data_IF_378435843566
#
_entry.id   IF_378435843566
#
_cell.length_a   1.000
_cell.length_b   1.000
_cell.length_c   1.000
_cell.angle_alpha   90.00
_cell.angle_beta   90.00
_cell.angle_gamma   90.00
#
_symmetry.space_group_name_H-M   'P 1'
#
loop_
_entity.id
_entity.type
_entity.pdbx_description
1 polymer ?
#
# COMPACT_ATOMS: atom_id res chain seq x y z
N UNK A 1 -12.06 35.92 -0.33
CA UNK A 1 -12.43 34.19 -0.98
C UNK A 1 -11.60 34.42 -2.16
N UNK A 2 -10.69 33.38 -2.56
CA UNK A 2 -10.51 32.27 -2.23
C UNK A 2 -8.67 31.77 -1.46
N UNK A 3 -8.77 31.56 -0.71
CA UNK A 3 -7.10 30.88 -0.24
C UNK A 3 -6.12 29.58 -1.53
N UNK A 4 -5.61 30.30 -1.93
CA UNK A 4 -4.81 29.10 -2.64
C UNK A 4 -3.94 28.08 -1.73
N UNK A 5 -4.31 27.10 -1.18
CA UNK A 5 -3.98 26.18 -0.39
C UNK A 5 -2.61 25.62 -0.69
N UNK A 6 -1.89 25.76 0.32
CA UNK A 6 -0.50 25.64 0.27
C UNK A 6 0.46 23.90 -0.19
N UNK A 7 0.46 24.11 -1.05
CA UNK A 7 1.51 22.98 -1.39
C UNK A 7 2.93 22.63 -0.87
N UNK A 8 2.87 21.76 0.66
CA UNK A 8 3.96 21.61 1.49
C UNK A 8 4.02 20.51 1.43
N UNK A 9 5.27 19.92 0.71
CA UNK A 9 6.57 19.00 1.62
C UNK A 9 6.08 18.13 1.83
N UNK A 10 6.65 16.88 0.86
CA UNK A 10 6.46 15.21 1.20
C UNK A 10 7.92 14.67 0.72
N UNK A 11 9.24 15.54 1.16
CA UNK A 11 10.38 14.70 1.45
C UNK A 11 10.98 14.16 2.51
N UNK A 12 9.61 12.89 3.00
CA UNK A 12 9.79 12.63 4.03
C UNK A 12 9.89 10.66 3.80
N UNK A 13 11.13 10.34 3.95
CA UNK A 13 11.14 8.94 4.75
C UNK A 13 11.03 8.08 4.68
N UNK A 14 11.67 7.15 4.26
CA UNK A 14 11.77 5.56 4.70
C UNK A 14 11.42 5.17 5.70
N UNK A 15 9.83 5.05 5.65
CA UNK A 15 9.38 4.02 6.95
C UNK A 15 7.90 3.49 6.79
N UNK A 16 8.52 2.33 6.75
CA UNK A 16 7.47 0.92 7.23
C UNK A 16 6.04 1.70 7.87
N UNK A 17 4.87 1.28 7.57
CA UNK A 17 3.38 1.31 7.79
C UNK A 17 2.69 3.07 7.73
N UNK A 18 1.68 2.68 6.20
CA UNK A 18 0.39 2.82 7.02
C UNK A 18 -0.15 4.52 7.10
N UNK A 19 0.24 5.18 5.98
CA UNK A 19 -0.07 6.57 5.64
C UNK A 19 0.25 6.70 3.97
N UNK A 20 -0.76 5.97 2.72
CA UNK A 20 -1.14 6.73 1.41
C UNK A 20 -1.49 8.40 2.05
N UNK A 21 -0.75 8.99 2.23
CA UNK A 21 -1.03 10.79 2.14
C UNK A 21 -1.41 11.49 0.72
N UNK A 22 -2.31 10.33 0.23
CA UNK A 22 -2.49 10.88 -1.38
C UNK A 22 -3.88 11.27 -1.23
N UNK A 23 -4.42 11.74 -1.64
CA UNK A 23 -5.93 12.18 -1.81
C UNK A 23 -7.16 10.52 -2.05
N UNK A 24 -7.94 10.64 -1.09
CA UNK A 24 -8.68 9.99 -1.32
C UNK A 24 -9.89 9.90 -2.31
N UNK A 25 -9.19 8.91 -3.43
CA UNK A 25 -9.59 8.20 -4.13
C UNK A 25 -10.60 7.12 -4.21
N UNK A 26 -11.68 7.28 -5.35
CA UNK A 26 -12.79 6.74 -4.78
C UNK A 26 -12.43 4.83 -5.19
N UNK A 27 -11.30 4.33 -5.74
CA UNK A 27 -10.70 3.83 -6.36
C UNK A 27 -9.83 3.02 -4.95
N UNK A 28 -9.77 2.99 -4.08
CA UNK A 28 -8.98 2.51 -2.87
C UNK A 28 -9.47 1.02 -2.78
N UNK A 29 -8.91 0.01 -3.32
CA UNK A 29 -8.62 -1.24 -3.14
C UNK A 29 -8.16 -2.16 -2.09
N UNK A 30 -8.34 -3.01 -1.51
CA UNK A 30 -7.41 -3.73 -0.08
C UNK A 30 -7.41 -4.98 -1.15
N UNK A 31 -6.42 -5.89 -0.29
CA UNK A 31 -5.93 -7.18 -0.62
C UNK A 31 -5.40 -8.00 0.73
N UNK A 32 -5.95 -9.52 1.06
CA UNK A 32 -5.72 -9.88 2.10
C UNK A 32 -5.09 -11.12 2.18
N UNK A 33 -3.37 -10.94 2.86
CA UNK A 33 -2.59 -11.61 2.62
C UNK A 33 -2.86 -13.58 2.98
N UNK A 34 -2.91 -14.12 2.44
CA UNK A 34 -3.10 -15.93 2.89
C UNK A 34 -1.92 -16.26 3.96
N UNK A 35 -0.65 -15.55 4.70
CA UNK A 35 0.04 -16.33 5.45
C UNK A 35 0.34 -15.11 6.39
N UNK A 36 -0.11 -13.88 6.72
CA UNK A 36 -0.21 -13.11 7.59
C UNK A 36 -1.32 -13.13 8.44
N UNK A 37 -2.86 -13.25 7.28
CA UNK A 37 -4.24 -12.88 7.31
C UNK A 37 -4.46 -11.17 7.44
N UNK A 38 -3.44 -10.36 7.17
CA UNK A 38 -3.73 -8.89 7.03
C UNK A 38 -3.75 -8.21 6.01
N UNK A 39 -4.79 -7.02 5.78
CA UNK A 39 -5.33 -6.71 4.89
C UNK A 39 -4.43 -5.20 4.66
N UNK A 40 -4.04 -4.94 3.25
CA UNK A 40 -2.98 -4.04 2.54
C UNK A 40 -3.71 -3.53 1.25
N UNK A 41 -3.46 -1.92 1.58
CA UNK A 41 -3.86 -1.64 0.57
C UNK A 41 -2.82 -1.77 -1.10
N UNK A 42 -3.99 -2.22 -2.08
CA UNK A 42 -3.04 -2.64 -2.78
C UNK A 42 -2.26 -1.86 -3.65
N UNK A 43 -2.42 -0.48 -3.95
CA UNK A 43 -1.17 0.65 -3.55
C UNK A 43 0.15 0.41 -3.10
N UNK A 44 -0.16 -0.01 -1.88
CA UNK A 44 1.37 0.38 -1.45
C UNK A 44 1.76 -0.93 -1.21
N UNK A 45 1.56 -2.12 -1.54
CA UNK A 45 2.14 -3.27 -2.06
C UNK A 45 2.29 -3.39 -3.18
N UNK A 46 1.90 -2.64 -3.88
CA UNK A 46 2.21 -2.30 -5.80
C UNK A 46 1.35 -3.47 -6.70
N UNK A 47 0.72 -4.18 -6.10
CA UNK A 47 -1.03 -5.23 -6.85
C UNK A 47 -1.56 -4.08 -7.43
N UNK A 48 -2.09 -4.54 -8.33
CA UNK A 48 -3.57 -3.46 -8.96
C UNK A 48 -4.68 -4.75 -8.74
N UNK A 49 -6.14 -4.39 -9.07
CA UNK A 49 -6.90 -5.04 -8.87
C UNK A 49 -6.92 -5.87 -9.95
N UNK A 50 -7.10 -6.14 -11.31
CA UNK A 50 -6.48 -7.12 -12.39
C UNK A 50 -5.55 -7.71 -11.64
N UNK A 51 -4.42 -7.31 -11.36
CA UNK A 51 -3.31 -8.40 -10.79
C UNK A 51 -3.98 -9.09 -9.77
N UNK A 52 -5.01 -8.90 -8.75
CA UNK A 52 -5.59 -9.32 -7.60
C UNK A 52 -6.53 -10.40 -7.92
N UNK A 53 -7.52 -10.37 -8.87
CA UNK A 53 -8.46 -10.92 -9.69
C UNK A 53 -7.52 -12.39 -10.20
N UNK A 54 -6.27 -12.36 -10.52
CA UNK A 54 -5.08 -13.20 -11.09
C UNK A 54 -4.60 -14.25 -10.24
N UNK A 55 -4.73 -13.70 -8.94
CA UNK A 55 -3.78 -14.35 -7.88
C UNK A 55 -4.74 -15.02 -6.49
N UNK A 56 -4.43 -16.65 -6.38
CA UNK A 56 -5.47 -17.32 -6.15
C UNK A 56 -4.73 -17.22 -4.50
N UNK A 57 -3.53 -16.76 -4.90
CA UNK A 57 -3.02 -16.88 -2.70
C UNK A 57 -1.65 -15.55 -2.47
N UNK A 58 -2.38 -14.32 -1.55
CA UNK A 58 -1.59 -13.67 -2.07
C UNK A 58 -0.70 -13.31 -0.97
N UNK A 59 0.55 -13.09 -0.72
CA UNK A 59 1.51 -12.99 -0.13
C UNK A 59 2.26 -11.63 -0.12
N UNK A 60 2.00 -11.24 1.10
CA UNK A 60 2.12 -9.35 1.34
C UNK A 60 4.00 -9.58 1.28
N UNK A 61 4.33 -8.19 0.95
CA UNK A 61 6.02 -7.94 0.58
C UNK A 61 6.95 -8.28 2.28
N UNK A 62 5.67 -8.19 3.25
CA UNK A 62 6.29 -8.29 4.70
C UNK A 62 6.47 -9.69 4.81
N UNK A 63 5.86 -10.86 4.47
CA UNK A 63 6.08 -12.08 4.59
C UNK A 63 6.43 -12.61 3.57
N UNK A 64 7.15 -12.16 1.93
CA UNK A 64 8.20 -12.07 1.31
C UNK A 64 9.76 -12.11 1.51
N UNK A 65 10.12 -11.36 2.64
CA UNK A 65 11.11 -10.76 2.78
C UNK A 65 11.78 -11.27 3.84
N UNK A 66 11.06 -11.83 4.76
CA UNK A 66 11.52 -12.75 5.69
C UNK A 66 12.41 -13.75 5.30
N UNK A 67 12.74 -13.91 4.35
CA UNK A 67 13.75 -14.86 3.85
C UNK A 67 15.21 -14.58 3.80
N UNK A 68 15.96 -12.96 3.95
CA UNK A 68 17.36 -13.05 3.99
C UNK A 68 17.74 -12.43 5.21
N UNK A 69 17.86 -12.37 6.72
CA UNK A 69 18.95 -11.63 7.49
C UNK A 69 19.83 -12.87 7.66
N UNK A 70 20.94 -12.97 6.88
CA UNK A 70 21.65 -13.63 7.30
C UNK A 70 23.08 -12.42 7.97
#
# INVERSE_FOLDING_TARGET
MEGSYEDKEDEHGDSFYGSCGGNYTNDEFWICCDVCERWYHGKCVKITPTKAESIKQYKCPSCCSTKERQ
#
